data_IF_707807654355
#
_entry.id   IF_707807654355
#
_cell.length_a   1.000
_cell.length_b   1.000
_cell.length_c   1.000
_cell.angle_alpha   90.00
_cell.angle_beta   90.00
_cell.angle_gamma   90.00
#
_symmetry.space_group_name_H-M   'P 1'
#
loop_
_entity.id
_entity.type
_entity.pdbx_description
1 polymer ?
#
# COMPACT_ATOMS: atom_id res chain seq x y z
N UNK A 1 3.67 9.50 3.34
CA UNK A 1 2.78 8.73 4.57
C UNK A 1 3.32 7.35 5.13
N UNK A 2 4.27 6.93 4.23
CA UNK A 2 4.56 5.34 5.11
C UNK A 2 6.37 5.53 4.46
N UNK A 3 7.41 4.78 5.76
CA UNK A 3 8.77 4.61 4.85
C UNK A 3 9.31 3.60 6.29
N UNK A 4 9.38 2.30 5.53
CA UNK A 4 10.33 1.61 6.76
C UNK A 4 10.63 0.27 5.91
N UNK A 5 12.14 0.65 6.44
CA UNK A 5 13.11 -0.43 5.73
C UNK A 5 13.14 0.09 4.02
N UNK A 6 13.38 -1.33 3.32
CA UNK A 6 13.08 -0.93 1.80
C UNK A 6 11.61 -0.51 1.45
N UNK A 7 11.05 0.11 1.75
CA UNK A 7 9.55 0.26 1.38
C UNK A 7 9.55 1.53 1.88
N UNK A 8 9.11 2.17 0.63
CA UNK A 8 8.10 3.92 0.45
C UNK A 8 6.71 3.89 0.11
N UNK A 9 5.69 4.15 1.09
CA UNK A 9 4.27 4.33 0.63
C UNK A 9 3.56 5.89 0.25
N UNK A 10 3.46 6.29 -0.21
CA UNK A 10 2.97 7.93 -1.07
C UNK A 10 1.23 7.44 -1.04
N UNK A 11 0.35 8.79 -0.91
CA UNK A 11 -0.49 8.61 -1.19
C UNK A 11 -1.38 8.33 -2.74
N UNK A 12 -0.12 8.04 -3.90
CA UNK A 12 -0.44 7.88 -5.01
C UNK A 12 0.60 6.64 -5.55
N UNK A 13 1.27 5.89 -4.37
CA UNK A 13 1.60 5.14 -5.32
C UNK A 13 2.78 4.49 -3.58
N UNK A 14 3.40 3.40 -3.93
CA UNK A 14 4.63 2.79 -3.02
C UNK A 14 5.87 2.40 -4.37
N UNK A 15 7.05 2.17 -3.26
CA UNK A 15 8.36 1.84 -4.33
C UNK A 15 8.46 0.84 -3.15
N UNK A 16 8.61 -0.74 -3.16
CA UNK A 16 9.31 -1.85 -2.78
C UNK A 16 10.20 -2.47 -3.65
N UNK A 17 11.32 -3.06 -2.86
CA UNK A 17 12.43 -3.46 -3.88
C UNK A 17 12.86 -3.13 -5.39
N UNK A 18 12.40 -1.77 -5.37
CA UNK A 18 13.36 -0.91 -6.75
C UNK A 18 11.89 -1.17 -7.42
N UNK A 19 10.39 -1.36 -7.20
CA UNK A 19 9.35 -1.78 -8.07
C UNK A 19 8.70 -0.45 -7.66
N UNK A 20 8.06 0.40 -8.38
CA UNK A 20 6.94 1.26 -8.42
C UNK A 20 5.42 0.52 -8.65
N UNK A 21 4.88 0.56 -7.58
CA UNK A 21 3.47 0.59 -7.96
C UNK A 21 2.70 1.87 -7.31
N UNK A 22 1.79 2.26 -9.03
CA UNK A 22 1.27 3.47 -9.22
C UNK A 22 -0.51 3.23 -9.10
N UNK A 23 -1.17 3.67 -7.87
CA UNK A 23 -2.28 3.96 -8.15
C UNK A 23 -3.03 5.86 -7.97
N UNK A 24 -4.05 6.29 -8.39
CA UNK A 24 -4.62 7.58 -8.71
C UNK A 24 -4.16 8.01 -10.22
N UNK A 25 -3.50 6.84 -10.97
CA UNK A 25 -3.87 7.48 -12.13
C UNK A 25 -5.26 7.02 -12.82
N UNK A 26 -6.03 7.55 -14.15
CA UNK A 26 -7.09 6.64 -14.90
C UNK A 26 -7.96 6.02 -14.87
N UNK A 27 -6.71 4.82 -14.46
CA UNK A 27 -6.94 3.58 -14.82
C UNK A 27 -6.12 2.42 -13.59
N UNK A 28 -6.09 3.03 -12.82
CA UNK A 28 -5.86 2.78 -11.48
C UNK A 28 -6.15 3.31 -10.14
N UNK A 29 -6.48 2.21 -9.02
CA UNK A 29 -7.03 3.14 -7.85
C UNK A 29 -6.70 1.94 -6.45
N UNK A 30 -6.64 3.09 -5.68
CA UNK A 30 -5.70 2.14 -4.36
C UNK A 30 -7.77 1.41 -3.62
N UNK A 31 -7.52 0.34 -3.59
CA UNK A 31 -8.49 -0.34 -3.03
C UNK A 31 -8.66 -0.85 -1.22
N UNK A 32 -7.42 -0.66 -0.78
CA UNK A 32 -7.39 -0.68 0.44
C UNK A 32 -6.12 -0.99 1.28
N UNK A 33 -5.85 -0.61 2.22
CA UNK A 33 -4.47 -0.96 3.78
C UNK A 33 -5.12 -1.55 4.46
N UNK A 34 -4.14 -2.67 5.20
CA UNK A 34 -4.22 -2.74 6.67
C UNK A 34 -3.04 -3.34 6.94
N UNK A 35 -2.90 -3.55 8.52
CA UNK A 35 -1.67 -4.04 9.29
C UNK A 35 -2.04 -5.40 9.41
N UNK A 36 -1.00 -5.93 10.02
CA UNK A 36 -1.27 -7.29 10.09
C UNK A 36 -1.45 -7.67 11.09
N UNK A 37 -2.12 -8.83 12.25
CA UNK A 37 -2.55 -8.89 13.45
C UNK A 37 -1.13 -8.26 14.43
N UNK A 38 -0.32 -8.79 13.96
CA UNK A 38 1.05 -9.32 14.43
C UNK A 38 2.10 -7.93 14.40
N UNK A 39 1.56 -7.03 13.82
CA UNK A 39 2.02 -5.79 13.44
C UNK A 39 3.03 -5.94 12.32
N UNK A 40 3.59 -7.13 11.88
CA UNK A 40 4.95 -7.07 10.99
C UNK A 40 4.92 -6.89 9.32
N UNK A 41 3.42 -6.89 9.03
CA UNK A 41 3.83 -6.60 7.86
C UNK A 41 2.02 -5.45 7.81
N UNK A 42 2.08 -4.94 6.55
CA UNK A 42 1.39 -3.38 5.79
C UNK A 42 1.15 -4.08 4.66
N UNK A 43 -0.76 -4.34 4.22
CA UNK A 43 -1.02 -5.09 3.05
C UNK A 43 -1.36 -3.89 2.75
N UNK A 44 -1.08 -3.60 1.28
CA UNK A 44 -1.45 -2.47 0.79
C UNK A 44 -2.12 -2.91 -1.02
N UNK A 45 -3.71 -3.09 -0.81
CA UNK A 45 -4.19 -3.44 -2.34
C UNK A 45 -4.91 -1.87 -3.15
N UNK A 46 -4.50 -2.48 -4.39
CA UNK A 46 -4.92 -1.52 -5.31
C UNK A 46 -5.31 -2.18 -6.51
N UNK A 47 -5.96 -1.96 -7.60
CA UNK A 47 -6.39 -2.30 -8.79
C UNK A 47 -6.05 -1.40 -10.07
N UNK A 48 -6.21 -1.79 -10.84
CA UNK A 48 -5.77 -1.33 -12.24
C UNK A 48 -6.70 -1.81 -13.63
N UNK A 49 -6.77 -1.67 -14.34
CA UNK A 49 -7.53 -1.86 -15.72
C UNK A 49 -7.19 -2.16 -16.79
N UNK A 50 -7.04 -3.33 -17.28
CA UNK A 50 -6.04 -4.39 -18.43
C UNK A 50 -7.34 -4.51 -19.38
N UNK A 51 -6.44 -5.33 -20.47
CA UNK A 51 -6.78 -5.65 -21.22
C UNK A 51 -7.85 -6.35 -21.10
N UNK A 52 -7.64 -7.86 -20.16
CA UNK A 52 -8.70 -8.44 -19.64
C UNK A 52 -9.49 -8.05 -18.12
N UNK A 53 -9.82 -6.79 -18.34
CA UNK A 53 -10.84 -6.43 -17.12
C UNK A 53 -10.01 -6.06 -16.10
N UNK A 54 -10.94 -5.48 -14.91
CA UNK A 54 -9.89 -4.97 -13.69
C UNK A 54 -9.25 -6.37 -12.88
N UNK A 55 -8.13 -5.56 -12.59
CA UNK A 55 -6.65 -6.29 -12.06
C UNK A 55 -6.70 -6.29 -10.45
N UNK A 56 -7.03 -6.75 -9.32
CA UNK A 56 -6.35 -6.30 -7.86
C UNK A 56 -5.71 -7.23 -7.70
N UNK A 57 -4.45 -6.36 -6.84
CA UNK A 57 -3.21 -6.29 -6.69
C UNK A 57 -2.75 -6.68 -5.07
N UNK A 58 -2.25 -6.94 -4.55
CA UNK A 58 -2.32 -6.96 -2.91
C UNK A 58 -0.26 -6.94 -2.59
N UNK A 59 0.17 -6.30 -2.04
CA UNK A 59 1.53 -6.06 -1.61
C UNK A 59 2.11 -6.27 -0.36
N UNK A 60 2.08 -7.21 0.39
CA UNK A 60 2.92 -7.22 2.25
C UNK A 60 4.69 -6.93 2.11
N UNK A 61 3.80 -5.45 2.57
CA UNK A 61 5.27 -4.68 3.39
C UNK A 61 5.91 -5.29 4.25
N UNK A 62 7.01 -5.76 4.73
CA UNK A 62 7.65 -6.27 5.96
C UNK A 62 7.80 -4.50 6.89
N UNK A 63 7.49 -4.64 8.22
CA UNK A 63 7.39 -3.49 9.24
C UNK A 63 8.12 -3.60 9.86
N UNK A 64 9.27 -3.20 10.10
CA UNK A 64 10.27 -3.05 11.60
C UNK A 64 9.80 -2.53 12.34
N UNK A 65 9.93 -3.13 14.02
CA UNK A 65 8.95 -2.76 15.15
C UNK A 65 9.32 -1.54 15.50
N UNK A 66 10.15 -0.81 15.05
CA UNK A 66 10.45 0.42 15.35
C UNK A 66 9.05 1.17 14.49
N UNK A 67 8.63 0.64 13.27
CA UNK A 67 8.19 1.80 12.37
C UNK A 67 6.67 1.31 12.56
N UNK A 68 5.86 0.12 13.61
CA UNK A 68 4.85 -0.29 13.54
C UNK A 68 3.88 1.14 13.67
N UNK A 69 4.19 1.91 14.51
CA UNK A 69 3.02 3.67 14.65
C UNK A 69 3.01 3.82 13.77
N UNK A 70 3.83 4.34 13.15
CA UNK A 70 3.87 4.53 11.70
C UNK A 70 3.04 3.99 10.53
N UNK A 71 3.22 2.53 10.81
CA UNK A 71 2.78 1.54 9.65
C UNK A 71 0.99 2.14 10.13
N UNK A 72 0.61 1.98 11.13
CA UNK A 72 -0.66 1.74 11.82
C UNK A 72 -1.20 3.03 11.44
N UNK A 73 -0.67 4.46 11.38
CA UNK A 73 -0.86 6.00 10.91
C UNK A 73 -1.20 5.64 9.16
N UNK A 74 -0.43 5.19 8.63
CA UNK A 74 0.00 4.93 6.80
C UNK A 74 -1.40 4.11 6.62
N UNK A 75 -1.61 2.59 7.30
CA UNK A 75 -2.86 1.78 7.04
C UNK A 75 -4.32 2.94 7.64
N UNK A 76 -4.26 3.49 8.46
CA UNK A 76 -5.49 4.88 8.16
C UNK A 76 -5.67 5.52 7.44
N UNK A 77 -4.67 6.46 7.14
CA UNK A 77 -4.59 7.42 5.97
C UNK A 77 -4.86 6.79 4.55
N UNK A 78 -4.42 5.58 4.13
CA UNK A 78 -4.43 4.56 2.54
C UNK A 78 -6.08 4.27 3.00
N UNK A 79 -6.56 3.75 3.60
CA UNK A 79 -7.66 3.22 3.89
C UNK A 79 -8.88 4.29 3.62
N UNK A 80 -9.07 5.52 4.34
CA UNK A 80 -9.84 6.65 4.16
C UNK A 80 -9.41 6.81 2.86
N UNK A 81 -8.62 6.94 1.54
CA UNK A 81 -7.81 7.43 0.38
C UNK A 81 -8.62 6.01 -0.43
N UNK A 82 -8.61 4.97 -0.32
CA UNK A 82 -9.23 4.07 -0.55
C UNK A 82 -11.01 4.28 -0.75
N UNK A 83 -11.24 4.42 0.04
CA UNK A 83 -13.00 4.83 0.85
C UNK A 83 -13.50 6.08 -0.34
#
# INVERSE_FOLDING_TARGET
VYRGGEAIVGERGLLFNGVLHVWGAPLSWLTGARLSRDGRSLEVGYAYLSRLGAQNVSTLLPVPPESRAAAEAAAERLQSLAG
#
